data_IF_465257647844
#
_entry.id   IF_465257647844
#
_cell.length_a   1.000
_cell.length_b   1.000
_cell.length_c   1.000
_cell.angle_alpha   90.00
_cell.angle_beta   90.00
_cell.angle_gamma   90.00
#
_symmetry.space_group_name_H-M   'P 1'
#
loop_
_entity.id
_entity.type
_entity.pdbx_description
1 polymer ?
#
# COMPACT_ATOMS: atom_id res chain seq x y z
N UNK A 1 44.56 35.31 -8.21
CA UNK A 1 44.34 34.44 -6.92
C UNK A 1 42.66 34.93 -6.40
N UNK A 2 41.59 34.56 -6.81
CA UNK A 2 40.16 34.62 -6.50
C UNK A 2 39.35 33.52 -6.67
N UNK A 3 39.34 33.21 -5.47
CA UNK A 3 38.61 31.47 -5.13
C UNK A 3 37.20 32.29 -5.01
N UNK A 4 35.86 31.76 -6.16
CA UNK A 4 34.77 31.56 -5.31
C UNK A 4 34.39 30.60 -5.12
N UNK A 5 34.09 30.30 -3.50
CA UNK A 5 33.34 29.82 -2.79
C UNK A 5 31.55 29.47 -3.33
N UNK A 6 31.63 28.03 -3.79
CA UNK A 6 30.11 27.82 -3.58
C UNK A 6 29.50 27.25 -2.17
N UNK A 7 28.21 28.14 -1.75
CA UNK A 7 27.62 27.44 -0.41
C UNK A 7 26.79 26.62 -0.95
N UNK A 8 26.98 25.38 -1.00
CA UNK A 8 25.91 24.42 -1.19
C UNK A 8 25.28 24.36 0.21
N UNK A 9 23.89 25.12 0.92
CA UNK A 9 23.29 24.33 1.74
C UNK A 9 22.08 23.40 0.95
N UNK A 10 22.44 22.44 1.15
CA UNK A 10 21.71 20.77 0.84
C UNK A 10 20.59 20.84 1.95
N UNK A 11 19.84 21.53 1.60
CA UNK A 11 18.15 21.05 2.73
C UNK A 11 17.71 19.62 2.00
N UNK A 12 18.13 18.60 2.89
CA UNK A 12 17.61 17.26 2.27
C UNK A 12 15.90 17.61 2.17
N UNK A 13 15.26 16.88 1.27
CA UNK A 13 13.74 17.17 1.80
C UNK A 13 13.81 15.69 2.45
N UNK A 14 13.31 15.71 3.82
CA UNK A 14 13.07 14.35 4.52
C UNK A 14 11.70 13.48 3.37
N UNK A 15 12.80 12.63 2.47
CA UNK A 15 11.99 11.41 2.20
C UNK A 15 10.93 10.92 3.20
N UNK A 16 9.19 10.66 3.14
CA UNK A 16 8.76 9.93 3.78
C UNK A 16 9.41 8.93 4.04
N UNK A 17 9.92 8.26 5.37
CA UNK A 17 10.18 7.29 5.38
C UNK A 17 9.08 6.26 4.60
N UNK A 18 9.78 5.00 4.36
CA UNK A 18 8.56 4.29 3.54
C UNK A 18 7.80 3.78 4.17
N UNK A 19 6.62 4.32 4.83
CA UNK A 19 6.03 3.76 5.89
C UNK A 19 5.94 2.63 5.70
N UNK A 20 5.96 2.10 7.17
CA UNK A 20 6.46 0.12 6.70
C UNK A 20 5.48 -0.44 6.83
N UNK A 21 4.98 -1.11 5.75
CA UNK A 21 3.32 -1.85 5.07
C UNK A 21 3.84 -2.66 5.91
N UNK A 22 2.78 -3.19 7.57
CA UNK A 22 2.81 -4.38 8.08
C UNK A 22 1.45 -4.71 8.10
N UNK A 23 1.44 -6.15 8.35
CA UNK A 23 0.01 -7.15 8.54
C UNK A 23 -1.01 -6.47 7.62
N UNK A 24 -2.47 -6.40 8.14
CA UNK A 24 -3.50 -6.19 6.99
C UNK A 24 -3.30 -4.45 6.17
N UNK A 25 -2.71 -3.83 6.69
CA UNK A 25 -2.54 -2.81 5.77
C UNK A 25 -1.23 -3.20 4.43
N UNK A 26 -0.51 -3.98 4.57
CA UNK A 26 0.55 -4.42 3.32
C UNK A 26 -0.49 -5.27 2.54
N UNK A 27 -0.99 -6.28 3.11
CA UNK A 27 -2.06 -7.01 2.52
C UNK A 27 -3.26 -6.23 1.57
N UNK A 28 -3.52 -4.84 2.44
CA UNK A 28 -4.54 -4.01 1.91
C UNK A 28 -4.18 -3.10 0.34
N UNK A 29 -2.78 -2.85 0.24
CA UNK A 29 -2.02 -2.32 -0.72
C UNK A 29 -2.09 -3.52 -1.72
N UNK A 30 -1.27 -4.37 -1.28
CA UNK A 30 -0.89 -5.33 -2.21
C UNK A 30 -2.49 -6.09 -3.01
N UNK A 31 -3.34 -5.91 -2.03
CA UNK A 31 -4.31 -6.72 -3.06
C UNK A 31 -5.16 -5.61 -3.77
N UNK A 32 -5.04 -4.32 -3.53
CA UNK A 32 -5.43 -4.00 -4.96
C UNK A 32 -4.74 -3.50 -5.79
N UNK A 33 -3.51 -3.76 -5.83
CA UNK A 33 -2.68 -4.54 -7.06
C UNK A 33 -2.52 -5.52 -7.55
N UNK A 34 -2.85 -6.29 -6.49
CA UNK A 34 -3.27 -7.57 -7.52
C UNK A 34 -4.59 -7.98 -7.92
N UNK A 35 -5.77 -7.27 -7.58
CA UNK A 35 -7.04 -7.26 -7.94
C UNK A 35 -7.01 -6.31 -9.15
N UNK A 36 -6.08 -5.50 -9.37
CA UNK A 36 -5.61 -4.80 -10.83
C UNK A 36 -5.21 -5.32 -11.65
N UNK A 37 -4.64 -6.30 -11.55
CA UNK A 37 -3.88 -6.93 -12.34
C UNK A 37 -4.26 -8.25 -12.95
N UNK A 38 -3.90 -8.61 -14.58
CA UNK A 38 -4.48 -9.57 -14.95
C UNK A 38 -3.94 -10.83 -14.65
N UNK A 39 -2.60 -10.77 -14.04
CA UNK A 39 -1.82 -11.66 -13.38
C UNK A 39 -1.74 -12.31 -12.14
N UNK A 40 -1.74 -13.72 -11.85
CA UNK A 40 -2.34 -14.01 -10.07
C UNK A 40 -0.71 -14.53 -10.24
N UNK A 41 0.37 -13.96 -9.90
CA UNK A 41 1.74 -14.43 -9.07
C UNK A 41 1.50 -14.99 -7.66
N UNK A 42 2.17 -15.58 -7.17
CA UNK A 42 2.01 -16.16 -6.48
C UNK A 42 2.36 -15.23 -4.72
N UNK A 43 2.74 -14.06 -5.51
CA UNK A 43 3.41 -13.29 -4.19
C UNK A 43 1.67 -12.71 -4.10
N UNK A 44 0.42 -12.54 -4.92
CA UNK A 44 -0.87 -12.36 -4.54
C UNK A 44 -1.81 -13.00 -3.62
N UNK A 45 -0.81 -14.29 -3.14
CA UNK A 45 -1.82 -15.28 -2.88
C UNK A 45 -2.42 -14.94 -1.17
N UNK A 46 -1.30 -14.73 -0.03
CA UNK A 46 -1.54 -14.18 1.05
C UNK A 46 -2.62 -13.43 0.98
N UNK A 47 -2.87 -12.10 -0.27
CA UNK A 47 -3.56 -10.75 0.42
C UNK A 47 -4.57 -10.59 -0.54
N UNK A 48 -4.69 -11.74 -1.72
CA UNK A 48 -5.88 -12.20 -2.21
C UNK A 48 -6.78 -13.29 -1.16
N UNK A 49 -6.17 -14.07 -0.49
CA UNK A 49 -6.58 -14.94 0.66
C UNK A 49 -7.71 -14.45 1.64
N UNK A 50 -6.38 -13.55 1.99
CA UNK A 50 -7.51 -12.68 3.24
C UNK A 50 -8.80 -11.69 2.54
N UNK A 51 -8.38 -10.81 1.42
CA UNK A 51 -9.75 -10.33 0.55
C UNK A 51 -10.76 -11.13 0.42
N UNK A 52 -10.47 -12.44 0.18
CA UNK A 52 -11.33 -13.24 -0.53
C UNK A 52 -12.54 -13.77 1.00
N UNK A 53 -11.58 -14.08 1.76
CA UNK A 53 -11.58 -14.79 3.21
C UNK A 53 -12.68 -14.08 4.04
N UNK A 54 -12.67 -12.47 3.63
CA UNK A 54 -13.82 -11.37 4.30
C UNK A 54 -15.10 -11.91 3.50
N UNK A 55 -15.74 -12.79 4.39
CA UNK A 55 -17.15 -13.50 3.75
C UNK A 55 -18.47 -13.16 4.93
N UNK A 56 -19.36 -12.67 4.75
CA UNK A 56 -20.24 -12.44 6.05
C UNK A 56 -21.89 -12.71 5.08
N UNK A 57 -23.06 -13.85 6.14
CA UNK A 57 -23.89 -13.98 5.49
C UNK A 57 -24.66 -13.10 4.16
N UNK A 58 -24.89 -12.10 5.22
CA UNK A 58 -24.96 -10.68 4.15
C UNK A 58 -23.97 -10.17 3.28
N UNK A 59 -24.44 -9.89 1.56
CA UNK A 59 -23.39 -9.77 1.03
C UNK A 59 -23.28 -8.01 1.06
N UNK A 60 -24.25 -7.69 1.30
CA UNK A 60 -24.13 -5.74 1.85
C UNK A 60 -23.21 -5.38 2.92
N UNK A 61 -22.64 -6.43 3.95
CA UNK A 61 -21.71 -6.61 4.74
C UNK A 61 -20.98 -6.35 4.24
N UNK A 62 -20.34 -8.16 3.49
CA UNK A 62 -19.09 -8.63 2.80
C UNK A 62 -18.29 -7.58 2.33
N UNK A 63 -19.14 -6.42 1.36
CA UNK A 63 -18.79 -6.00 0.56
C UNK A 63 -18.33 -4.81 1.33
N UNK A 64 -18.80 -4.01 2.37
CA UNK A 64 -18.26 -3.30 3.01
C UNK A 64 -17.28 -3.55 3.68
N UNK A 65 -16.82 -4.78 4.42
CA UNK A 65 -16.18 -4.98 4.84
C UNK A 65 -14.87 -5.39 4.31
N UNK A 66 -14.68 -5.69 2.65
CA UNK A 66 -13.67 -5.42 1.98
C UNK A 66 -13.12 -4.49 1.85
N UNK A 67 -14.41 -3.03 1.32
CA UNK A 67 -14.02 -1.89 1.34
C UNK A 67 -13.31 -1.35 2.45
N UNK A 68 -13.47 -1.79 3.74
CA UNK A 68 -12.69 -1.47 4.72
C UNK A 68 -11.18 -1.71 4.80
N UNK A 69 -11.46 -3.16 4.52
CA UNK A 69 -10.32 -4.23 4.11
C UNK A 69 -9.17 -2.95 3.20
N UNK A 70 -10.05 -3.01 1.94
CA UNK A 70 -8.56 -2.12 1.06
C UNK A 70 -8.60 -0.53 1.59
N UNK A 71 -9.57 0.06 2.08
CA UNK A 71 -9.16 1.41 2.76
C UNK A 71 -8.15 1.57 3.42
N UNK A 72 -7.67 0.29 4.18
CA UNK A 72 -6.22 0.44 4.92
C UNK A 72 -4.84 0.93 4.28
N UNK A 73 -5.22 0.47 3.22
CA UNK A 73 -4.12 1.01 2.12
C UNK A 73 -4.16 2.71 1.67
N UNK A 74 -3.11 3.41 2.78
CA UNK A 74 -3.05 4.84 2.48
C UNK A 74 -3.10 5.14 0.74
N UNK A 75 -3.72 6.33 0.49
CA UNK A 75 -3.77 6.77 -0.58
C UNK A 75 -3.06 8.40 -1.00
N UNK A 76 -1.74 7.64 -1.29
CA UNK A 76 -0.33 8.22 -0.98
C UNK A 76 -0.68 9.30 -2.22
#
# INVERSE_FOLDING_TARGET
MLVHAQSNNQRTPSIPEPQLLTGDRKLACEAILCLASNKRPNECQESLNRYFGIDFDDFGDTATARANFLNQCPRQ
#
